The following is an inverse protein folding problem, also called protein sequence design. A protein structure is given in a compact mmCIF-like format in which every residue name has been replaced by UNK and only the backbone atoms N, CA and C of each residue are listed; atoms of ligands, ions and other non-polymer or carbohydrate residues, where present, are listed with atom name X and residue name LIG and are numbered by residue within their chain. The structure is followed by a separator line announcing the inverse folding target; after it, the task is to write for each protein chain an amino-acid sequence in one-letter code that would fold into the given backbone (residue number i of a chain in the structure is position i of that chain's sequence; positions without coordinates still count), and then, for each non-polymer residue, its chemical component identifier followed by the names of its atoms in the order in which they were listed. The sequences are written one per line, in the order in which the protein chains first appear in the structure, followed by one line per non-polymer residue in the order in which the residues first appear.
data_IF_534167541411
#
_entry.id   IF_534167541411
#
_cell.length_a   1.000
_cell.length_b   1.000
_cell.length_c   1.000
_cell.angle_alpha   90.00
_cell.angle_beta   90.00
_cell.angle_gamma   90.00
#
_symmetry.space_group_name_H-M   'P 1'
#
loop_
_entity.id
_entity.type
_entity.pdbx_description
1 polymer ?
#
# COMPACT_ATOMS: atom_id res chain seq x y z
N UNK A 1 -27.95 6.82 -30.59
CA UNK A 1 -27.22 7.12 -29.33
C UNK A 1 -26.25 5.66 -28.61
N UNK A 2 -25.39 6.14 -28.09
CA UNK A 2 -24.71 4.61 -27.83
C UNK A 2 -25.15 4.28 -26.36
N UNK A 3 -25.87 3.68 -25.78
CA UNK A 3 -26.62 2.81 -24.59
C UNK A 3 -25.77 2.76 -24.00
N UNK A 4 -23.98 2.70 -23.77
CA UNK A 4 -23.61 3.10 -22.75
C UNK A 4 -22.64 4.18 -22.24
N UNK A 5 -22.89 5.58 -23.02
CA UNK A 5 -23.31 6.75 -22.54
C UNK A 5 -24.37 6.97 -22.00
N UNK A 6 -25.55 6.44 -22.33
CA UNK A 6 -26.93 7.03 -21.93
C UNK A 6 -26.91 6.27 -20.08
N UNK A 7 -26.58 4.69 -19.88
CA UNK A 7 -25.97 4.11 -18.98
C UNK A 7 -25.23 4.95 -18.05
N UNK A 8 -24.53 5.25 -18.42
CA UNK A 8 -23.08 6.60 -17.67
C UNK A 8 -23.72 7.61 -17.34
N UNK A 9 -24.67 8.48 -18.31
CA UNK A 9 -25.54 9.22 -17.58
C UNK A 9 -26.20 9.17 -16.45
N UNK A 10 -26.94 8.32 -16.19
CA UNK A 10 -28.15 7.77 -15.60
C UNK A 10 -27.12 7.75 -14.38
N UNK A 11 -26.51 6.79 -14.15
CA UNK A 11 -25.42 6.46 -13.42
C UNK A 11 -24.65 7.74 -12.68
N UNK A 12 -24.44 8.39 -13.12
CA UNK A 12 -23.85 9.94 -12.58
C UNK A 12 -25.08 10.61 -11.82
N UNK A 13 -26.30 10.86 -12.78
CA UNK A 13 -27.39 11.44 -12.18
C UNK A 13 -27.59 10.79 -10.84
N UNK A 14 -27.91 9.66 -10.87
CA UNK A 14 -28.25 8.54 -9.58
C UNK A 14 -27.25 9.38 -8.41
N UNK A 15 -25.71 8.95 -8.84
CA UNK A 15 -25.03 9.48 -7.75
C UNK A 15 -24.74 10.56 -7.04
N UNK A 16 -25.15 11.62 -8.28
CA UNK A 16 -25.47 12.85 -7.29
C UNK A 16 -26.52 13.14 -6.35
N UNK A 17 -27.84 12.54 -7.07
CA UNK A 17 -28.83 12.45 -6.29
C UNK A 17 -28.78 11.62 -4.68
N UNK A 18 -27.95 10.73 -4.94
CA UNK A 18 -27.37 9.71 -3.93
C UNK A 18 -26.74 10.83 -2.79
N UNK A 19 -25.47 11.31 -3.04
CA UNK A 19 -24.91 12.25 -2.48
C UNK A 19 -25.75 13.62 -1.80
N UNK A 20 -26.90 14.07 -2.69
CA UNK A 20 -28.02 15.39 -2.06
C UNK A 20 -28.83 14.53 -0.91
N UNK A 21 -29.59 13.34 -1.32
CA UNK A 21 -30.32 13.24 -0.37
C UNK A 21 -29.73 12.88 0.59
N UNK A 22 -28.39 12.37 0.86
CA UNK A 22 -27.42 11.35 1.92
C UNK A 22 -26.56 12.66 2.52
N UNK A 23 -27.09 13.79 1.93
CA UNK A 23 -26.38 14.96 2.83
C UNK A 23 -27.36 15.52 3.86
N UNK A 24 -27.52 14.44 5.05
CA UNK A 24 -27.90 14.94 5.74
C UNK A 24 -26.46 15.77 7.20
N UNK A 25 -26.43 16.70 6.80
CA UNK A 25 -25.35 17.21 8.19
C UNK A 25 -25.49 17.14 8.95
N UNK A 26 -24.61 16.35 9.38
CA UNK A 26 -24.55 15.53 10.76
C UNK A 26 -22.83 16.72 11.30
N UNK A 27 -23.07 17.40 12.80
CA UNK A 27 -22.10 18.01 13.41
C UNK A 27 -21.09 16.76 13.10
N UNK A 28 -20.15 17.12 13.24
CA UNK A 28 -18.50 16.75 13.30
C UNK A 28 -17.95 17.49 14.75
N UNK A 29 -18.28 16.87 15.83
CA UNK A 29 -17.17 17.86 17.29
C UNK A 29 -15.74 16.53 17.30
N UNK A 30 -14.66 17.35 17.01
CA UNK A 30 -13.68 16.53 16.76
C UNK A 30 -12.65 17.70 17.84
N UNK A 31 -12.64 17.19 18.91
CA UNK A 31 -11.49 17.37 20.18
C UNK A 31 -12.06 19.28 20.52
N UNK A 32 -11.48 20.06 19.78
CA UNK A 32 -12.13 21.67 19.93
C UNK A 32 -12.32 22.05 18.60
N UNK A 33 -12.56 21.62 17.52
CA UNK A 33 -12.81 21.47 16.36
C UNK A 33 -14.51 21.15 15.91
N UNK A 34 -15.65 22.38 15.33
CA UNK A 34 -17.08 22.04 15.10
C UNK A 34 -17.31 22.36 13.46
N UNK A 35 -17.34 21.30 12.58
CA UNK A 35 -17.78 21.17 11.67
C UNK A 35 -18.97 20.45 11.07
N UNK A 36 -19.81 20.77 10.41
CA UNK A 36 -21.12 20.67 9.43
C UNK A 36 -20.53 20.20 7.93
N UNK A 37 -20.84 18.87 8.47
CA UNK A 37 -20.57 17.58 6.90
C UNK A 37 -21.83 17.02 7.22
N UNK A 38 -21.60 16.12 6.05
CA UNK A 38 -22.11 14.79 5.87
C UNK A 38 -21.72 13.73 6.48
N UNK A 39 -22.11 13.01 6.93
CA UNK A 39 -21.42 11.80 7.91
C UNK A 39 -20.79 11.18 6.92
N UNK A 40 -21.25 10.91 5.56
CA UNK A 40 -21.08 9.88 3.97
C UNK A 40 -19.68 10.44 3.72
N UNK A 41 -19.83 11.72 3.81
CA UNK A 41 -18.36 12.51 3.22
C UNK A 41 -17.28 12.27 4.14
N UNK A 42 -17.48 11.88 5.84
CA UNK A 42 -16.45 12.24 6.92
C UNK A 42 -16.08 10.92 6.28
N UNK A 43 -17.28 9.47 6.63
CA UNK A 43 -16.28 8.00 6.18
C UNK A 43 -15.76 7.96 4.83
N UNK A 44 -16.27 8.58 3.79
CA UNK A 44 -15.16 8.17 2.66
C UNK A 44 -13.99 8.95 2.60
N UNK A 45 -13.52 9.91 3.30
CA UNK A 45 -12.71 10.86 3.43
C UNK A 45 -11.55 10.00 4.57
N UNK A 46 -12.27 9.86 5.71
CA UNK A 46 -11.52 9.05 6.85
C UNK A 46 -10.86 7.67 6.77
N UNK A 47 -11.58 6.47 5.97
CA UNK A 47 -11.46 5.80 5.28
C UNK A 47 -10.28 5.36 3.70
N UNK A 48 -10.57 6.64 2.85
CA UNK A 48 -9.37 6.85 2.18
C UNK A 48 -7.92 7.11 2.51
N UNK A 49 -7.94 7.92 3.89
CA UNK A 49 -7.03 8.39 4.23
C UNK A 49 -6.16 6.83 5.44
N UNK A 50 -6.89 6.63 5.54
CA UNK A 50 -6.94 5.38 6.71
C UNK A 50 -6.22 4.18 6.02
N UNK A 51 -7.25 3.87 4.39
CA UNK A 51 -6.47 2.68 3.55
C UNK A 51 -5.13 3.08 3.22
N UNK A 52 -4.63 4.70 2.73
CA UNK A 52 -3.79 4.94 1.99
C UNK A 52 -2.46 4.81 3.11
N UNK A 53 -2.42 5.05 4.50
CA UNK A 53 -1.69 5.03 5.43
C UNK A 53 -1.79 3.75 5.56
N UNK A 54 -2.01 2.83 5.81
CA UNK A 54 -2.41 1.32 5.69
C UNK A 54 -1.04 0.37 4.77
N UNK A 55 -1.22 1.24 3.14
CA UNK A 55 -0.66 0.51 2.34
C UNK A 55 0.42 1.16 2.32
N UNK A 56 1.03 2.88 2.97
CA UNK A 56 2.78 3.30 2.67
C UNK A 56 3.04 3.28 3.95
N UNK A 57 2.42 3.05 5.47
CA UNK A 57 3.04 2.37 6.41
C UNK A 57 3.96 1.37 6.94
N UNK A 58 3.60 0.81 6.33
CA UNK A 58 4.24 -0.35 5.87
C UNK A 58 5.90 -0.36 4.67
N UNK A 59 5.70 0.49 4.28
CA UNK A 59 6.86 0.44 3.28
C UNK A 59 7.59 1.50 3.64
N UNK A 60 7.27 2.24 4.50
CA UNK A 60 8.39 3.50 5.68
C UNK A 60 8.68 2.49 6.89
N UNK A 61 8.05 1.70 7.55
CA UNK A 61 8.40 1.20 8.78
C UNK A 61 8.96 0.07 8.70
N UNK A 62 8.99 -0.77 7.51
CA UNK A 62 9.61 -2.29 7.06
C UNK A 62 11.14 -2.35 7.87
N UNK A 63 11.60 -3.12 8.55
CA UNK A 63 12.90 -3.32 8.62
C UNK A 63 13.09 -3.91 8.37
N UNK A 64 14.71 -3.46 7.66
CA UNK A 64 15.12 -3.66 6.41
C UNK A 64 16.14 -4.96 7.13
N UNK A 65 15.21 -6.02 7.64
CA UNK A 65 16.13 -7.69 7.86
C UNK A 65 16.72 -8.53 7.02
N UNK A 66 16.61 -8.45 5.58
CA UNK A 66 16.94 -9.07 4.38
C UNK A 66 18.50 -9.01 3.92
N UNK A 67 18.86 -8.18 4.56
CA UNK A 67 20.66 -8.60 3.72
C UNK A 67 21.61 -8.86 5.05
N UNK A 68 21.24 -9.24 6.07
CA UNK A 68 21.96 -9.94 6.83
C UNK A 68 22.36 -11.62 6.82
N UNK A 69 21.21 -11.87 6.73
CA UNK A 69 21.32 -13.46 6.68
C UNK A 69 21.79 -14.14 5.42
N UNK A 70 21.59 -13.18 3.84
CA UNK A 70 22.90 -13.36 2.75
C UNK A 70 24.00 -12.94 2.86
N UNK A 71 24.80 -12.29 4.03
CA UNK A 71 25.88 -11.73 4.53
C UNK A 71 26.69 -12.88 5.16
N UNK A 72 25.95 -13.33 5.96
CA UNK A 72 25.99 -14.36 7.04
C UNK A 72 26.37 -15.69 6.42
N UNK A 73 25.50 -15.92 4.96
CA UNK A 73 25.52 -17.53 4.69
C UNK A 73 27.23 -17.04 3.76
N UNK A 74 27.30 -16.14 3.12
CA UNK A 74 28.48 -16.08 2.15
C UNK A 74 29.79 -15.45 3.26
N UNK A 75 29.63 -14.89 4.65
CA UNK A 75 30.95 -15.03 4.97
C UNK A 75 31.16 -16.34 6.11
N UNK A 76 30.22 -17.26 5.65
CA UNK A 76 30.43 -18.49 6.72
C UNK A 76 30.68 -19.34 6.02
N UNK A 77 31.58 -19.25 5.04
CA UNK A 77 32.63 -19.89 4.08
C UNK A 77 32.27 -21.28 4.32
N UNK A 78 30.94 -21.67 2.96
CA UNK A 78 30.27 -22.84 2.21
C UNK A 78 31.48 -22.77 1.31
N UNK A 79 33.14 -23.59 1.89
CA UNK A 79 34.13 -24.02 1.44
C UNK A 79 33.54 -25.01 -0.24
N UNK A 80 33.42 -24.63 -1.03
CA UNK A 80 33.26 -25.86 -2.53
C UNK A 80 33.96 -26.86 -2.21
N UNK A 81 33.72 -27.85 -1.23
CA UNK A 81 35.31 -28.81 -1.54
C UNK A 81 34.69 -29.69 -2.80
N UNK A 82 35.91 -29.61 -2.92
CA UNK A 82 36.69 -31.15 -4.16
C UNK A 82 36.60 -30.61 -5.51
N UNK A 83 37.38 -30.19 -6.41
CA UNK A 83 37.70 -30.44 -7.71
C UNK A 83 38.91 -29.87 -7.81
N UNK A 84 40.51 -30.78 -7.75
CA UNK A 84 40.76 -31.85 -8.54
C UNK A 84 41.61 -30.96 -9.84
N UNK A 85 42.58 -31.28 -10.11
CA UNK A 85 43.44 -30.20 -10.70
C UNK A 85 43.47 -29.03 -10.70
N UNK A 86 44.84 -28.23 -10.41
CA UNK A 86 46.35 -28.89 -11.20
C UNK A 86 47.28 -29.09 -10.87
N UNK A 87 48.30 -30.05 -10.43
CA UNK A 87 49.33 -30.37 -11.76
C UNK A 87 50.14 -28.85 -11.79
N UNK A 88 51.19 -29.22 -11.03
CA UNK A 88 52.71 -28.32 -11.61
C UNK A 88 53.29 -28.80 -10.55
N UNK A 89 54.40 -29.68 -10.01
CA UNK A 89 55.70 -30.10 -10.64
C UNK A 89 56.83 -28.94 -10.42
N UNK A 90 57.46 -29.19 -9.11
CA UNK A 90 58.99 -29.02 -9.75
C UNK A 90 59.44 -29.12 -7.69
N UNK A 91 59.99 -30.11 -7.18
CA UNK A 91 61.72 -30.28 -7.77
C UNK A 91 62.37 -29.53 -7.02
N UNK A 92 63.76 -30.06 -5.97
CA UNK A 92 64.95 -30.35 -5.99
C UNK A 92 64.91 -29.92 -4.42
#
# INVERSE_FOLDING_TARGET
MRPRLAIALILIVLLIVFFMQNTDTTTLSFLFWESDMSLAVLITITTLIGFGLGLVLPALLRPREEHQQLQASNAKGEKPGRNDQEVHINAD
#
